data_IF_364738195646
#
_entry.id   IF_364738195646
#
_cell.length_a   1.000
_cell.length_b   1.000
_cell.length_c   1.000
_cell.angle_alpha   90.00
_cell.angle_beta   90.00
_cell.angle_gamma   90.00
#
_symmetry.space_group_name_H-M   'P 1'
#
loop_
_entity.id
_entity.type
_entity.pdbx_description
1 polymer ?
#
# COMPACT_ATOMS: atom_id res chain seq x y z
N UNK A 1 -50.50 -48.39 -18.12
CA UNK A 1 -49.32 -48.06 -18.89
C UNK A 1 -48.60 -49.21 -18.61
N UNK A 2 -47.85 -49.64 -19.99
CA UNK A 2 -47.50 -51.62 -19.80
C UNK A 2 -45.85 -50.93 -19.45
N UNK A 3 -44.71 -51.99 -19.10
CA UNK A 3 -43.90 -51.85 -18.87
C UNK A 3 -42.76 -51.42 -19.83
N UNK A 4 -43.14 -51.81 -21.58
CA UNK A 4 -42.93 -50.75 -22.48
C UNK A 4 -42.98 -49.62 -22.80
N UNK A 5 -43.98 -48.81 -22.43
CA UNK A 5 -44.67 -47.48 -22.26
C UNK A 5 -44.02 -46.39 -21.23
N UNK A 6 -43.32 -47.41 -20.08
CA UNK A 6 -43.01 -46.11 -19.51
C UNK A 6 -41.21 -46.26 -19.70
N UNK A 7 -40.71 -47.58 -20.59
CA UNK A 7 -39.23 -47.03 -21.37
C UNK A 7 -39.39 -46.00 -22.17
N UNK A 8 -39.87 -46.34 -23.22
CA UNK A 8 -40.42 -45.13 -24.44
C UNK A 8 -40.64 -43.60 -23.56
N UNK A 9 -41.42 -44.06 -22.52
CA UNK A 9 -41.27 -42.57 -21.77
C UNK A 9 -40.61 -41.70 -21.23
N UNK A 10 -39.56 -42.96 -20.80
CA UNK A 10 -37.95 -42.65 -20.21
C UNK A 10 -36.75 -41.57 -21.22
N UNK A 11 -37.25 -42.50 -22.57
CA UNK A 11 -35.96 -42.12 -23.63
C UNK A 11 -36.45 -41.18 -23.95
N UNK A 12 -37.63 -40.89 -24.33
CA UNK A 12 -38.53 -39.48 -24.75
C UNK A 12 -37.84 -38.45 -23.69
N UNK A 13 -37.90 -38.21 -22.40
CA UNK A 13 -37.49 -37.17 -21.39
C UNK A 13 -36.01 -37.17 -21.56
N UNK A 14 -35.21 -38.61 -21.74
CA UNK A 14 -33.85 -38.08 -22.10
C UNK A 14 -33.74 -37.43 -23.14
N UNK A 15 -34.26 -37.88 -24.36
CA UNK A 15 -33.59 -36.45 -25.64
C UNK A 15 -34.54 -35.73 -25.36
N UNK A 16 -35.44 -35.56 -24.75
CA UNK A 16 -35.97 -33.53 -24.61
C UNK A 16 -34.84 -33.26 -23.71
N UNK A 17 -34.29 -33.54 -22.30
CA UNK A 17 -33.26 -33.14 -21.77
C UNK A 17 -32.06 -32.98 -22.33
N UNK A 18 -31.31 -33.82 -23.66
CA UNK A 18 -30.42 -33.69 -23.97
C UNK A 18 -30.25 -32.42 -25.26
N UNK A 19 -31.83 -32.24 -25.83
CA UNK A 19 -32.36 -31.07 -26.58
C UNK A 19 -31.48 -29.93 -25.54
N UNK A 20 -32.35 -29.63 -24.42
CA UNK A 20 -31.95 -28.89 -23.42
C UNK A 20 -30.48 -28.55 -23.10
N UNK A 21 -29.53 -29.31 -22.76
CA UNK A 21 -28.70 -29.30 -23.22
C UNK A 21 -27.50 -28.47 -23.54
N UNK A 22 -28.13 -28.87 -25.20
CA UNK A 22 -27.38 -28.64 -26.36
C UNK A 22 -27.62 -27.19 -26.52
N UNK A 23 -28.60 -27.32 -26.37
CA UNK A 23 -28.94 -25.19 -26.36
C UNK A 23 -28.53 -24.72 -25.26
N UNK A 24 -28.48 -24.93 -23.72
CA UNK A 24 -27.66 -24.64 -23.21
C UNK A 24 -26.12 -24.04 -23.45
N UNK A 25 -25.38 -25.36 -23.60
CA UNK A 25 -24.03 -25.53 -24.48
C UNK A 25 -23.88 -24.30 -25.15
N UNK A 26 -24.47 -24.21 -26.60
CA UNK A 26 -24.65 -23.30 -27.76
C UNK A 26 -24.68 -21.85 -26.88
N UNK A 27 -25.88 -21.67 -26.33
CA UNK A 27 -25.87 -20.33 -25.68
C UNK A 27 -24.92 -19.76 -24.57
N UNK A 28 -24.17 -20.66 -24.05
CA UNK A 28 -22.78 -20.70 -23.00
C UNK A 28 -21.62 -20.68 -24.17
N UNK A 29 -21.47 -20.97 -24.98
CA UNK A 29 -20.36 -20.94 -25.86
C UNK A 29 -20.50 -19.48 -26.76
N UNK A 30 -21.63 -19.13 -26.69
CA UNK A 30 -22.22 -17.36 -27.88
C UNK A 30 -21.79 -16.67 -26.80
N UNK A 31 -22.58 -17.11 -25.77
CA UNK A 31 -21.88 -15.66 -24.57
C UNK A 31 -20.65 -15.24 -24.46
N UNK A 32 -19.87 -16.67 -23.98
CA UNK A 32 -18.19 -16.43 -23.72
C UNK A 32 -17.62 -16.07 -24.94
N UNK A 33 -17.82 -16.34 -26.09
CA UNK A 33 -17.01 -15.73 -27.16
C UNK A 33 -17.62 -14.32 -27.49
N UNK A 34 -19.17 -13.45 -26.83
CA UNK A 34 -19.22 -12.29 -26.66
C UNK A 34 -18.29 -11.38 -25.52
N UNK A 35 -18.56 -12.34 -24.57
CA UNK A 35 -17.44 -11.63 -23.46
C UNK A 35 -15.89 -11.53 -23.82
N UNK A 36 -15.29 -12.83 -24.91
CA UNK A 36 -13.84 -12.69 -25.18
C UNK A 36 -13.61 -11.41 -26.23
N UNK A 37 -14.98 -10.87 -26.98
CA UNK A 37 -14.37 -9.76 -27.79
C UNK A 37 -14.74 -8.82 -27.16
N UNK A 38 -14.95 -8.59 -25.79
CA UNK A 38 -15.18 -6.98 -24.94
C UNK A 38 -16.62 -6.72 -24.90
N UNK A 39 -17.60 -7.26 -25.05
CA UNK A 39 -18.50 -7.19 -24.94
C UNK A 39 -19.36 -7.24 -23.58
N UNK A 40 -19.95 -7.01 -23.28
CA UNK A 40 -20.93 -6.93 -21.96
C UNK A 40 -22.17 -7.51 -21.83
N UNK A 41 -21.69 -8.96 -21.17
CA UNK A 41 -23.20 -10.03 -21.15
C UNK A 41 -24.03 -9.36 -20.00
N UNK A 42 -25.25 -9.05 -19.82
CA UNK A 42 -26.50 -9.11 -19.15
C UNK A 42 -26.55 -7.47 -18.81
N UNK A 43 -26.48 -6.74 -17.74
CA UNK A 43 -26.62 -5.64 -17.33
C UNK A 43 -25.41 -4.36 -16.85
N UNK A 44 -25.22 -3.56 -17.64
CA UNK A 44 -24.22 -2.61 -17.23
C UNK A 44 -23.70 -1.85 -15.96
N UNK A 45 -22.84 -2.06 -15.46
CA UNK A 45 -22.67 -1.32 -13.68
C UNK A 45 -23.19 0.15 -13.63
N UNK A 46 -23.55 0.54 -12.34
CA UNK A 46 -24.47 2.08 -12.27
C UNK A 46 -22.98 2.89 -12.29
N UNK A 47 -23.96 3.95 -13.43
CA UNK A 47 -22.70 5.22 -13.77
C UNK A 47 -22.39 5.09 -15.69
N UNK A 48 -23.12 4.18 -15.98
CA UNK A 48 -23.45 3.57 -17.52
C UNK A 48 -24.62 3.33 -17.98
N UNK A 49 -25.16 4.07 -18.93
CA UNK A 49 -26.13 3.89 -19.68
C UNK A 49 -25.52 2.88 -20.90
N UNK A 50 -27.03 1.65 -21.05
CA UNK A 50 -26.83 0.34 -21.52
C UNK A 50 -27.63 0.70 -23.18
N UNK A 51 -27.48 1.05 -24.19
CA UNK A 51 -27.57 1.36 -25.54
C UNK A 51 -27.59 0.11 -26.63
N UNK A 52 -28.66 0.22 -27.26
CA UNK A 52 -28.15 -0.34 -28.82
C UNK A 52 -28.57 0.75 -29.83
N UNK A 53 -27.58 0.60 -30.72
CA UNK A 53 -27.49 1.70 -31.73
C UNK A 53 -27.23 0.90 -33.25
N UNK A 54 -28.03 0.41 -34.08
CA UNK A 54 -27.41 -0.15 -35.04
C UNK A 54 -26.93 -2.01 -34.82
N UNK A 55 -28.24 -2.20 -34.17
CA UNK A 55 -28.14 -3.70 -33.58
C UNK A 55 -26.36 -3.77 -32.68
N UNK A 56 -25.89 -3.15 -32.72
CA UNK A 56 -24.86 -3.27 -31.58
C UNK A 56 -24.52 -2.52 -30.38
N UNK A 57 -24.47 -3.21 -28.82
CA UNK A 57 -24.19 -2.61 -27.86
C UNK A 57 -23.64 -1.85 -27.54
N UNK A 58 -24.05 -0.70 -27.00
CA UNK A 58 -22.87 0.59 -26.74
C UNK A 58 -23.03 1.09 -25.07
N UNK A 59 -22.36 1.23 -24.62
CA UNK A 59 -22.16 1.05 -23.08
C UNK A 59 -21.42 2.95 -23.21
N UNK A 60 -22.45 4.26 -22.85
CA UNK A 60 -21.76 5.12 -22.31
C UNK A 60 -21.74 5.49 -20.61
N UNK A 61 -21.12 6.57 -20.32
CA UNK A 61 -21.15 6.86 -18.85
C UNK A 61 -22.19 8.06 -18.79
N UNK A 62 -23.31 7.74 -18.22
CA UNK A 62 -23.87 9.08 -17.70
C UNK A 62 -23.82 9.92 -16.68
N UNK A 63 -24.44 10.38 -16.40
CA UNK A 63 -24.80 11.72 -15.18
C UNK A 63 -24.27 11.15 -13.87
N UNK A 64 -24.78 9.91 -13.38
CA UNK A 64 -24.34 9.11 -12.32
C UNK A 64 -23.10 8.86 -12.86
N UNK A 65 -22.36 8.64 -13.74
CA UNK A 65 -21.48 8.03 -13.71
C UNK A 65 -20.05 9.29 -13.80
N UNK A 66 -20.70 10.66 -14.06
CA UNK A 66 -19.76 11.25 -13.70
C UNK A 66 -19.21 11.38 -12.23
N UNK A 67 -20.30 11.41 -11.13
CA UNK A 67 -20.59 11.51 -10.01
C UNK A 67 -19.25 10.24 -9.16
N UNK A 68 -19.33 9.06 -9.92
CA UNK A 68 -18.54 8.19 -9.96
C UNK A 68 -17.31 7.77 -9.86
N UNK A 69 -16.40 9.02 -11.36
CA UNK A 69 -15.95 9.13 -11.73
C UNK A 69 -15.14 10.20 -10.45
N UNK A 70 -15.74 11.20 -9.85
CA UNK A 70 -15.61 12.07 -8.65
C UNK A 70 -15.23 11.42 -8.06
N UNK A 71 -15.99 10.70 -7.44
CA UNK A 71 -15.46 10.06 -6.50
C UNK A 71 -14.41 8.69 -6.28
N UNK A 72 -13.84 8.21 -7.58
CA UNK A 72 -12.71 7.81 -7.85
C UNK A 72 -11.02 9.02 -7.56
N UNK A 73 -11.75 9.72 -7.88
CA UNK A 73 -10.60 11.14 -8.00
C UNK A 73 -10.55 11.29 -6.68
N UNK A 74 -11.41 11.86 -5.89
CA UNK A 74 -11.50 12.06 -4.62
C UNK A 74 -10.85 11.25 -3.71
N UNK A 75 -10.84 10.02 -3.60
CA UNK A 75 -10.51 8.81 -3.47
C UNK A 75 -8.80 8.69 -3.67
N UNK A 76 -8.52 8.96 -4.62
CA UNK A 76 -6.88 8.89 -5.53
C UNK A 76 -6.09 9.88 -4.98
N UNK A 77 -6.64 11.26 -5.14
CA UNK A 77 -6.18 12.40 -4.66
C UNK A 77 -6.05 12.92 -3.52
N UNK A 78 -7.24 12.54 -3.13
CA UNK A 78 -7.36 13.52 -1.38
C UNK A 78 -7.24 12.19 -0.07
N UNK A 79 -7.67 11.34 -0.98
CA UNK A 79 -7.41 10.11 0.43
C UNK A 79 -8.55 10.02 1.26
N UNK A 80 -9.73 10.88 0.67
CA UNK A 80 -10.74 11.06 1.75
C UNK A 80 -11.55 9.58 2.08
N UNK A 81 -12.14 9.41 3.34
CA UNK A 81 -12.94 8.97 3.96
C UNK A 81 -14.09 8.00 3.09
N UNK A 82 -14.40 6.95 2.81
CA UNK A 82 -15.67 6.07 2.16
C UNK A 82 -16.88 7.21 2.77
N UNK A 83 -17.00 7.33 3.86
CA UNK A 83 -17.93 8.41 4.64
C UNK A 83 -18.00 9.82 4.50
N UNK A 84 -17.21 10.46 3.94
CA UNK A 84 -16.53 12.02 3.62
C UNK A 84 -17.34 11.93 1.67
N UNK A 85 -16.65 11.14 1.20
CA UNK A 85 -17.42 10.75 -0.48
C UNK A 85 -18.67 10.44 -0.56
N UNK A 86 -19.36 9.94 0.39
CA UNK A 86 -20.84 9.67 0.24
C UNK A 86 -21.40 10.53 0.83
N UNK A 87 -21.10 11.22 1.78
CA UNK A 87 -21.65 13.16 2.28
C UNK A 87 -21.74 13.71 1.08
N UNK A 88 -20.57 14.00 -0.01
CA UNK A 88 -20.27 14.39 -0.77
C UNK A 88 -21.38 14.16 -2.21
N UNK A 89 -21.36 13.13 -2.52
CA UNK A 89 -21.84 12.27 -3.21
C UNK A 89 -23.66 12.69 -2.85
N UNK A 90 -23.83 12.44 -1.85
CA UNK A 90 -25.26 12.88 -1.43
C UNK A 90 -25.79 14.33 -1.44
N UNK A 91 -24.94 15.00 -1.09
CA UNK A 91 -25.46 16.48 -1.44
C UNK A 91 -25.58 16.99 -3.01
N UNK A 92 -24.49 15.83 -4.03
CA UNK A 92 -25.06 16.08 -5.05
C UNK A 92 -26.01 15.44 -5.82
N UNK A 93 -26.81 14.83 -5.27
CA UNK A 93 -27.92 13.97 -5.23
C UNK A 93 -27.86 12.36 -5.44
N UNK A 94 -26.47 12.41 -5.36
CA UNK A 94 -26.27 10.42 -5.61
C UNK A 94 -26.27 9.88 -3.84
N UNK A 95 -27.52 9.58 -3.03
CA UNK A 95 -27.16 8.55 -2.53
C UNK A 95 -26.61 7.19 -2.40
N UNK A 96 -25.82 7.01 -1.90
CA UNK A 96 -24.89 5.49 -2.03
C UNK A 96 -24.98 5.27 -0.45
N UNK A 97 -25.25 3.69 0.04
CA UNK A 97 -24.34 3.07 0.92
C UNK A 97 -22.84 2.39 1.12
N UNK A 98 -22.32 2.50 1.86
CA UNK A 98 -20.64 2.25 2.06
C UNK A 98 -20.59 1.19 1.40
N UNK A 99 -21.51 -0.12 1.60
CA UNK A 99 -20.91 -1.15 1.21
C UNK A 99 -21.17 -0.98 -0.45
N UNK A 100 -22.09 -0.21 -0.83
CA UNK A 100 -22.22 0.17 -2.85
C UNK A 100 -21.22 1.01 -3.20
N UNK A 101 -20.69 1.74 -2.23
CA UNK A 101 -19.34 2.73 -2.87
C UNK A 101 -18.18 1.49 -3.10
N UNK A 102 -17.70 0.57 -1.41
CA UNK A 102 -16.50 -0.17 -2.01
C UNK A 102 -17.19 -1.29 -2.93
N UNK A 103 -18.04 -1.59 -3.44
CA UNK A 103 -18.38 -2.66 -4.13
C UNK A 103 -17.75 -1.88 -6.13
N UNK A 104 -18.08 -0.52 -5.74
CA UNK A 104 -18.23 0.27 -7.09
C UNK A 104 -16.58 0.29 -7.19
N UNK A 105 -15.81 0.83 -6.32
CA UNK A 105 -14.25 0.87 -6.28
C UNK A 105 -13.39 -0.15 -6.42
N UNK A 106 -13.65 -1.64 -6.00
CA UNK A 106 -13.29 -3.09 -5.93
C UNK A 106 -13.33 -3.31 -7.91
N UNK A 107 -14.55 -2.77 -8.52
CA UNK A 107 -14.98 -3.01 -10.04
C UNK A 107 -14.15 -3.08 -11.32
N UNK A 108 -13.41 -3.61 -11.76
CA UNK A 108 -12.52 -3.62 -12.80
C UNK A 108 -13.32 -2.67 -13.84
N UNK A 109 -14.51 -3.01 -14.27
CA UNK A 109 -15.13 -2.30 -15.39
C UNK A 109 -15.49 -0.77 -15.44
N UNK A 110 -14.91 -0.02 -13.94
CA UNK A 110 -14.66 1.21 -13.93
C UNK A 110 -13.38 1.69 -14.73
N UNK A 111 -12.67 0.98 -14.97
CA UNK A 111 -10.76 1.37 -15.85
C UNK A 111 -11.13 0.29 -17.41
N UNK A 112 -11.85 0.10 -17.51
CA UNK A 112 -12.23 -0.56 -19.21
C UNK A 112 -12.16 -2.64 -18.59
N UNK A 113 -12.31 -2.70 -17.61
CA UNK A 113 -11.62 -3.85 -17.74
C UNK A 113 -13.18 -5.07 -17.74
N UNK A 114 -13.21 -6.15 -18.27
CA UNK A 114 -14.44 -7.28 -17.72
C UNK A 114 -14.06 -8.35 -17.03
N UNK A 115 -14.21 -8.85 -15.96
CA UNK A 115 -14.45 -9.70 -15.32
C UNK A 115 -15.86 -10.85 -15.48
N UNK A 116 -16.11 -11.64 -15.85
CA UNK A 116 -16.63 -12.54 -15.86
C UNK A 116 -16.70 -14.11 -15.47
N UNK A 117 -17.67 -14.57 -15.07
CA UNK A 117 -17.84 -16.28 -15.07
C UNK A 117 -17.52 -17.30 -15.67
N UNK A 118 -18.23 -16.82 -17.04
CA UNK A 118 -17.36 -17.28 -18.01
C UNK A 118 -16.57 -17.63 -18.55
N UNK A 119 -15.01 -16.73 -18.68
CA UNK A 119 -14.19 -16.54 -18.71
C UNK A 119 -13.56 -17.55 -17.28
N UNK A 120 -12.06 -18.03 -18.12
CA UNK A 120 -11.23 -18.69 -16.65
C UNK A 120 -10.67 -17.83 -15.56
N UNK A 121 -10.92 -18.61 -14.40
CA UNK A 121 -10.60 -18.06 -13.11
C UNK A 121 -9.55 -17.46 -13.35
N UNK A 122 -10.18 -15.92 -13.00
CA UNK A 122 -8.98 -15.11 -13.20
C UNK A 122 -8.31 -14.66 -14.27
N UNK A 123 -9.29 -14.74 -14.78
CA UNK A 123 -9.13 -14.54 -16.41
C UNK A 123 -9.36 -12.78 -16.69
N UNK A 124 -9.17 -11.74 -16.89
CA UNK A 124 -9.17 -10.38 -17.45
C UNK A 124 -9.03 -10.02 -18.35
N UNK A 125 -9.80 -9.02 -19.17
CA UNK A 125 -10.14 -8.87 -20.81
C UNK A 125 -10.35 -7.18 -20.90
N UNK A 126 -9.92 -6.81 -21.87
CA UNK A 126 -10.23 -4.95 -22.11
C UNK A 126 -11.73 -5.31 -22.85
N UNK A 127 -12.47 -4.21 -22.05
CA UNK A 127 -13.57 -4.22 -22.84
C UNK A 127 -13.78 -3.14 -23.52
N UNK A 128 -14.93 -3.08 -24.67
CA UNK A 128 -15.15 -2.18 -24.98
C UNK A 128 -15.86 -0.64 -24.74
N UNK A 129 -16.51 -1.37 -23.28
CA UNK A 129 -16.77 0.74 -23.00
C UNK A 129 -15.61 1.43 -23.14
N UNK A 130 -16.47 2.88 -22.70
CA UNK A 130 -15.68 3.99 -22.45
C UNK A 130 -15.19 3.90 -21.01
N UNK A 131 -14.20 3.76 -20.49
CA UNK A 131 -13.74 3.52 -18.85
C UNK A 131 -14.12 5.05 -18.11
N UNK A 132 -14.51 5.02 -17.38
CA UNK A 132 -14.43 6.38 -16.41
C UNK A 132 -13.11 6.87 -15.68
N UNK A 133 -12.43 5.90 -15.47
CA UNK A 133 -11.02 5.88 -14.88
C UNK A 133 -9.55 5.35 -15.83
N UNK A 134 -8.74 6.22 -15.57
CA UNK A 134 -7.79 5.08 -16.13
C UNK A 134 -7.58 3.92 -14.89
N UNK A 135 -6.73 3.06 -15.31
CA UNK A 135 -5.90 1.96 -14.68
C UNK A 135 -4.78 2.46 -13.53
N UNK A 136 -4.48 3.21 -13.44
CA UNK A 136 -3.57 3.94 -12.45
C UNK A 136 -4.33 4.37 -11.58
N UNK A 137 -5.33 5.52 -11.65
CA UNK A 137 -6.54 5.57 -10.58
C UNK A 137 -6.86 4.68 -9.99
N UNK A 138 -7.72 3.73 -10.70
CA UNK A 138 -8.16 2.12 -10.32
C UNK A 138 -7.10 1.47 -8.98
N UNK A 139 -5.94 1.12 -9.54
CA UNK A 139 -4.70 0.74 -8.94
C UNK A 139 -4.34 1.55 -7.25
N UNK A 140 -4.88 2.83 -7.63
CA UNK A 140 -3.96 3.89 -6.63
C UNK A 140 -5.86 3.91 -5.75
N UNK A 141 -6.74 3.38 -5.93
CA UNK A 141 -7.47 3.28 -4.64
C UNK A 141 -7.77 1.90 -4.51
N UNK A 142 -7.35 1.29 -5.06
CA UNK A 142 -7.09 -0.25 -4.40
C UNK A 142 -6.12 -0.47 -3.27
N UNK A 143 -5.27 0.62 -3.61
CA UNK A 143 -3.71 0.05 -2.91
C UNK A 143 -3.00 -0.71 -3.63
N UNK A 144 -3.23 -1.15 -5.00
CA UNK A 144 -2.37 -1.92 -5.52
C UNK A 144 -1.38 -1.39 -5.91
N UNK A 145 -1.41 -0.12 -5.95
CA UNK A 145 0.35 0.34 -6.25
C UNK A 145 1.04 0.17 -5.16
N UNK A 146 1.88 -1.15 -5.58
CA UNK A 146 2.88 -1.43 -4.43
C UNK A 146 4.21 -0.67 -3.77
N UNK A 147 4.14 0.22 -4.19
CA UNK A 147 5.04 1.51 -3.47
C UNK A 147 4.70 2.21 -2.50
N UNK A 148 3.14 2.33 -1.93
CA UNK A 148 2.67 2.97 -1.00
C UNK A 148 1.86 2.05 0.07
N UNK A 149 2.43 1.17 0.86
CA UNK A 149 2.05 0.32 1.85
C UNK A 149 2.21 1.05 3.16
N UNK A 150 1.44 2.62 3.22
CA UNK A 150 1.14 3.08 4.49
C UNK A 150 -0.26 2.94 4.76
N UNK A 151 -0.29 1.83 5.36
CA UNK A 151 -1.90 1.12 5.99
C UNK A 151 -2.96 2.73 6.39
N UNK A 152 -3.53 2.62 5.58
CA UNK A 152 -4.59 3.47 5.80
C UNK A 152 -6.15 3.08 6.73
N UNK A 153 -5.72 2.80 7.81
CA UNK A 153 -6.66 2.32 8.85
C UNK A 153 -7.54 3.56 9.35
N UNK A 154 -8.53 3.01 9.02
CA UNK A 154 -9.91 3.96 8.69
C UNK A 154 -10.05 3.56 10.18
N UNK A 155 -9.82 4.74 11.54
CA UNK A 155 -10.42 4.92 12.94
C UNK A 155 -10.87 6.29 12.80
N UNK A 156 -12.11 6.40 13.26
CA UNK A 156 -12.96 7.83 13.70
C UNK A 156 -12.14 8.06 14.51
N UNK A 157 -11.91 9.42 13.72
CA UNK A 157 -10.88 10.16 14.54
C UNK A 157 -11.75 10.28 15.91
N UNK A 158 -10.85 10.70 17.49
CA UNK A 158 -11.43 10.86 18.50
C UNK A 158 -10.24 11.76 19.03
N UNK A 159 -10.28 12.71 19.61
CA UNK A 159 -9.26 13.92 20.19
C UNK A 159 -9.13 12.95 20.92
N UNK A 160 -10.07 12.67 21.94
CA UNK A 160 -9.52 11.80 23.39
C UNK A 160 -8.76 10.60 23.02
N UNK A 161 -8.63 10.31 22.01
CA UNK A 161 -7.76 8.78 21.54
C UNK A 161 -7.51 8.64 20.52
N UNK A 162 -5.96 9.76 20.41
CA UNK A 162 -5.11 9.64 19.20
C UNK A 162 -4.11 8.75 19.30
N UNK A 163 -4.30 7.96 20.08
CA UNK A 163 -2.74 6.72 20.13
C UNK A 163 -3.66 5.24 19.86
N UNK A 164 -4.87 5.19 19.25
CA UNK A 164 -5.74 3.87 18.88
C UNK A 164 -5.22 3.44 17.85
N UNK A 165 -4.46 2.46 17.41
CA UNK A 165 -4.34 1.53 16.64
C UNK A 165 -2.74 1.66 16.56
N UNK A 166 -2.02 3.06 16.55
CA UNK A 166 -0.49 3.12 16.74
C UNK A 166 -0.08 2.71 17.85
N UNK A 167 -0.85 2.36 19.10
CA UNK A 167 -0.03 1.73 20.12
C UNK A 167 0.12 0.06 19.43
N UNK A 168 0.65 -0.76 20.12
CA UNK A 168 0.91 -2.44 20.01
C UNK A 168 1.13 -2.96 21.34
N UNK A 169 0.13 -4.00 21.66
CA UNK A 169 0.40 -4.57 22.75
C UNK A 169 1.86 -4.99 22.89
N UNK A 170 2.72 -5.44 23.97
CA UNK A 170 3.95 -5.78 23.78
C UNK A 170 3.78 -7.47 24.19
N UNK A 171 2.49 -7.53 24.50
CA UNK A 171 3.00 -9.22 24.82
C UNK A 171 2.12 -10.30 23.71
N UNK A 172 0.96 -9.18 22.90
CA UNK A 172 -0.06 -9.86 22.06
C UNK A 172 0.34 -9.22 20.48
N UNK A 173 1.15 -8.39 20.32
CA UNK A 173 1.28 -7.35 19.16
C UNK A 173 0.52 -7.07 18.15
N UNK A 174 -0.45 -6.93 19.05
CA UNK A 174 -2.24 -6.65 17.76
C UNK A 174 -2.35 -5.17 18.71
N UNK A 175 -2.87 -4.34 17.93
CA UNK A 175 -3.12 -2.59 17.84
C UNK A 175 -4.12 -2.70 19.04
N UNK A 176 -3.60 -1.58 20.05
CA UNK A 176 -4.53 -1.37 21.26
C UNK A 176 -5.65 -0.42 20.37
N UNK A 177 -6.95 -0.60 21.00
CA UNK A 177 -8.49 0.00 20.63
C UNK A 177 -8.36 0.81 22.25
N UNK A 178 -9.27 1.74 21.94
CA UNK A 178 -9.75 3.01 23.20
C UNK A 178 -11.24 2.89 22.83
N UNK A 179 -12.00 2.87 24.50
CA UNK A 179 -13.26 3.19 24.72
C UNK A 179 -13.69 4.18 25.53
N UNK A 180 -14.31 4.57 26.04
CA UNK A 180 -15.26 5.45 26.72
C UNK A 180 -15.66 4.48 28.32
N UNK A 181 -15.83 4.87 28.94
CA UNK A 181 -16.70 4.70 30.24
C UNK A 181 -17.58 6.35 30.31
N UNK A 182 -18.51 5.69 29.43
CA UNK A 182 -20.03 7.23 29.92
C UNK A 182 -20.41 7.01 31.12
N UNK A 183 -19.91 6.67 32.27
CA UNK A 183 -20.73 7.24 33.45
C UNK A 183 -19.81 8.14 33.94
N UNK A 184 -18.06 7.93 33.57
CA UNK A 184 -17.43 8.66 34.54
C UNK A 184 -16.79 9.91 33.55
N UNK A 185 -17.10 10.02 31.71
CA UNK A 185 -16.17 10.28 30.74
C UNK A 185 -15.27 9.76 30.90
N UNK A 186 -14.92 8.79 31.13
CA UNK A 186 -13.10 8.81 31.29
C UNK A 186 -13.15 7.14 30.18
N UNK A 187 -11.45 8.02 29.28
CA UNK A 187 -11.21 7.47 28.38
C UNK A 187 -10.11 6.23 28.34
N UNK A 188 -9.76 5.09 27.81
CA UNK A 188 -8.92 3.79 28.56
C UNK A 188 -8.56 3.35 26.87
N UNK A 189 -7.51 3.17 26.73
CA UNK A 189 -6.97 1.66 25.77
C UNK A 189 -7.18 0.61 26.65
N UNK A 190 -7.11 -0.50 25.43
CA UNK A 190 -7.33 -1.59 25.68
C UNK A 190 -7.63 -2.68 24.27
N UNK A 191 -6.06 -3.58 25.37
CA UNK A 191 -6.14 -5.13 24.07
C UNK A 191 -7.50 -5.79 23.91
N UNK A 192 -7.52 -5.99 22.71
CA UNK A 192 -8.94 -6.85 22.67
C UNK A 192 -8.84 -8.18 22.43
N UNK A 193 -7.35 -8.62 22.48
CA UNK A 193 -6.96 -10.32 22.75
C UNK A 193 -7.24 -10.84 23.90
N UNK A 194 -8.58 -11.75 23.47
CA UNK A 194 -8.98 -13.21 24.74
C UNK A 194 -7.27 -13.45 25.33
N UNK A 195 -7.69 -13.25 26.65
CA UNK A 195 -6.40 -13.70 27.55
C UNK A 195 -5.63 -12.49 27.60
N UNK A 196 -5.81 -11.60 27.20
CA UNK A 196 -4.87 -10.22 26.98
C UNK A 196 -5.65 -9.48 28.18
N UNK A 197 -5.33 -9.08 29.75
CA UNK A 197 -5.39 -8.01 30.42
C UNK A 197 -5.27 -6.63 30.15
N UNK A 198 -4.56 -6.25 29.05
CA UNK A 198 -4.49 -4.81 28.68
C UNK A 198 -5.37 -3.70 28.68
N UNK A 199 -5.42 -2.80 30.09
CA UNK A 199 -6.40 -1.63 29.83
C UNK A 199 -6.07 -0.81 31.10
N UNK A 200 -5.54 0.43 30.39
CA UNK A 200 -4.93 1.47 30.87
C UNK A 200 -5.55 2.54 30.48
N UNK A 201 -6.09 3.55 31.57
CA UNK A 201 -6.09 5.28 31.69
C UNK A 201 -5.67 5.55 30.01
N UNK A 202 -6.26 6.49 29.41
CA UNK A 202 -6.13 7.30 28.20
C UNK A 202 -5.05 8.42 28.61
N UNK A 203 -5.19 9.16 29.75
CA UNK A 203 -4.53 10.73 30.23
C UNK A 203 -3.02 9.84 30.56
N UNK A 204 -2.84 8.72 31.71
CA UNK A 204 -1.53 8.45 31.82
C UNK A 204 -1.09 7.53 30.61
N UNK A 205 -1.13 7.36 29.67
CA UNK A 205 -0.71 6.49 28.67
C UNK A 205 -0.14 7.54 27.60
N UNK A 206 -1.28 8.76 27.62
CA UNK A 206 -0.86 10.13 26.76
C UNK A 206 0.38 10.85 27.66
N UNK A 207 0.02 10.61 28.77
CA UNK A 207 1.72 11.26 29.42
C UNK A 207 3.08 10.58 28.93
N UNK A 208 3.14 9.43 29.22
CA UNK A 208 4.19 8.25 29.17
C UNK A 208 4.26 8.48 26.91
N UNK A 209 3.30 9.22 26.43
CA UNK A 209 4.00 8.74 25.25
C UNK A 209 4.41 9.86 24.75
N UNK A 210 3.84 11.55 25.99
CA UNK A 210 4.79 12.72 26.00
C UNK A 210 5.98 12.77 26.30
N UNK A 211 6.61 11.68 27.34
CA UNK A 211 8.05 11.12 27.72
C UNK A 211 8.56 10.95 26.53
N UNK A 212 7.52 9.53 25.74
CA UNK A 212 8.98 8.84 24.66
C UNK A 212 9.04 10.39 23.29
N UNK A 213 8.29 11.18 23.13
CA UNK A 213 8.59 12.14 22.32
C UNK A 213 9.65 12.92 22.49
N UNK A 214 9.95 13.20 23.90
CA UNK A 214 10.84 14.20 24.33
C UNK A 214 12.26 13.61 24.40
N UNK A 215 12.45 12.43 24.23
CA UNK A 215 13.40 11.49 23.91
C UNK A 215 13.91 11.36 22.79
N UNK A 216 13.39 11.81 21.69
CA UNK A 216 13.40 12.35 20.13
C UNK A 216 13.33 13.81 20.28
N UNK A 217 13.38 14.52 21.53
CA UNK A 217 13.53 15.94 20.85
C UNK A 217 15.04 16.34 21.10
N UNK A 218 15.73 17.44 19.92
CA UNK A 218 16.97 17.82 20.60
C UNK A 218 16.76 19.38 20.90
N UNK A 219 17.46 19.09 22.01
CA UNK A 219 18.39 20.40 22.36
C UNK A 219 18.19 21.34 21.83
N UNK A 220 17.94 22.49 21.48
CA UNK A 220 18.17 24.13 20.74
C UNK A 220 19.54 24.35 21.19
N UNK A 221 20.29 24.05 21.65
CA UNK A 221 21.55 24.49 21.99
C UNK A 221 22.40 23.55 21.25
N UNK A 222 22.30 22.15 20.33
CA UNK A 222 22.92 21.11 20.44
C UNK A 222 22.69 21.14 18.25
N UNK A 223 21.29 22.26 18.15
CA UNK A 223 20.53 22.06 16.80
C UNK A 223 21.89 22.49 15.75
N UNK A 224 22.76 23.81 16.14
CA UNK A 224 23.52 23.79 14.92
C UNK A 224 24.50 22.28 14.51
N UNK A 225 25.20 21.71 15.66
CA UNK A 225 26.02 20.78 15.52
C UNK A 225 24.84 19.94 14.89
N UNK A 226 23.94 19.00 15.35
CA UNK A 226 23.25 18.85 14.91
C UNK A 226 22.67 18.54 13.03
N UNK A 227 22.61 20.03 12.58
CA UNK A 227 21.98 20.64 11.40
C UNK A 227 23.50 19.90 10.68
N UNK A 228 24.72 20.41 10.95
CA UNK A 228 25.90 20.37 10.57
C UNK A 228 26.38 18.57 10.27
N UNK A 229 25.93 17.74 11.37
CA UNK A 229 26.42 16.42 11.22
C UNK A 229 25.47 15.93 10.41
N UNK A 230 23.92 15.94 10.45
CA UNK A 230 23.16 15.42 9.24
C UNK A 230 23.69 15.92 8.08
N UNK A 231 23.82 17.12 7.61
CA UNK A 231 24.49 17.62 6.32
C UNK A 231 25.36 16.70 5.84
N UNK A 232 26.58 16.26 6.63
CA UNK A 232 27.59 15.67 6.29
C UNK A 232 27.23 14.20 5.73
N UNK A 233 26.32 13.64 7.07
CA UNK A 233 25.56 12.26 6.39
C UNK A 233 24.85 12.21 5.33
N UNK A 234 24.39 13.16 4.91
CA UNK A 234 23.52 13.45 3.50
C UNK A 234 23.93 13.42 2.43
N UNK A 235 25.25 13.97 2.48
CA UNK A 235 26.37 14.61 1.29
C UNK A 235 26.93 13.17 1.05
N UNK A 236 27.31 12.24 2.00
CA UNK A 236 27.75 10.99 1.82
C UNK A 236 27.15 9.51 1.52
N UNK A 237 25.51 10.13 2.15
CA UNK A 237 24.94 9.13 1.37
C UNK A 237 24.44 9.39 0.10
N UNK A 238 24.48 10.78 -0.95
CA UNK A 238 24.03 11.07 -1.44
C UNK A 238 25.27 10.68 -2.57
N UNK A 239 26.54 10.90 -2.09
CA UNK A 239 27.65 10.35 -3.06
C UNK A 239 27.57 8.59 -3.39
N UNK A 240 27.41 7.84 -2.36
CA UNK A 240 27.16 6.26 -2.07
C UNK A 240 26.20 6.18 -3.04
N UNK A 241 24.87 6.78 -2.82
CA UNK A 241 23.59 6.87 -3.75
C UNK A 241 23.97 6.60 -5.35
N UNK A 242 24.67 8.00 -5.33
CA UNK A 242 25.35 7.99 -6.58
C UNK A 242 26.45 7.14 -7.62
N UNK A 243 27.43 6.79 -6.44
CA UNK A 243 28.28 5.54 -7.47
C UNK A 243 27.37 3.94 -7.77
N UNK A 244 26.09 3.96 -6.90
CA UNK A 244 25.74 3.09 -6.61
C UNK A 244 25.08 2.91 -8.03
N UNK A 245 23.90 3.72 -8.44
CA UNK A 245 23.43 4.36 -9.39
C UNK A 245 23.80 4.57 -10.95
N UNK A 246 25.18 4.53 -10.63
CA UNK A 246 26.10 4.44 -11.68
C UNK A 246 26.49 2.86 -12.09
N UNK A 247 26.83 2.24 -11.20
CA UNK A 247 27.58 1.15 -10.85
C UNK A 247 26.07 0.06 -11.76
N UNK A 248 24.78 0.00 -11.06
CA UNK A 248 23.49 -0.71 -11.35
C UNK A 248 23.53 -0.24 -13.18
N UNK A 249 23.85 1.05 -13.64
CA UNK A 249 23.36 1.59 -14.92
C UNK A 249 24.28 1.14 -16.09
N UNK A 250 25.86 0.59 -15.65
CA UNK A 250 26.58 0.06 -16.40
C UNK A 250 26.15 -1.57 -16.39
N UNK A 251 25.99 -2.22 -15.22
CA UNK A 251 25.22 -3.65 -15.22
C UNK A 251 24.04 -3.82 -16.00
N UNK A 252 23.46 -2.95 -15.96
CA UNK A 252 22.29 -2.88 -16.89
C UNK A 252 22.56 -2.90 -18.70
N UNK A 253 23.14 -1.70 -19.28
CA UNK A 253 24.03 -1.59 -20.32
C UNK A 253 24.93 -2.82 -20.82
N UNK A 254 25.12 -4.01 -19.47
CA UNK A 254 26.17 -5.05 -20.53
C UNK A 254 25.63 -6.16 -20.41
N UNK A 255 24.47 -6.26 -19.48
CA UNK A 255 23.23 -7.05 -19.78
C UNK A 255 22.47 -7.19 -21.37
N UNK A 256 22.20 -5.67 -21.56
CA UNK A 256 21.40 -5.53 -22.47
C UNK A 256 22.54 -5.84 -24.22
N UNK A 257 23.92 -5.49 -23.76
CA UNK A 257 24.83 -6.06 -25.29
C UNK A 257 24.77 -7.64 -25.15
N UNK A 258 24.80 -8.00 -24.12
CA UNK A 258 24.80 -9.78 -23.94
C UNK A 258 23.56 -10.35 -24.66
N UNK A 259 22.11 -9.54 -24.09
CA UNK A 259 20.88 -10.17 -24.78
C UNK A 259 21.31 -9.59 -26.39
N UNK A 260 21.62 -8.29 -26.56
CA UNK A 260 21.19 -8.21 -28.21
C UNK A 260 22.44 -9.19 -29.05
N UNK A 261 23.21 -9.60 -28.08
CA UNK A 261 24.55 -10.81 -28.78
C UNK A 261 23.68 -12.41 -29.19
N UNK A 262 23.14 -12.48 -28.06
CA UNK A 262 22.55 -14.00 -27.87
C UNK A 262 21.42 -13.87 -28.83
N UNK A 263 20.63 -12.92 -28.93
CA UNK A 263 19.60 -12.44 -30.10
C UNK A 263 20.31 -12.59 -31.54
N UNK A 264 21.31 -11.74 -32.11
CA UNK A 264 22.20 -11.83 -33.40
C UNK A 264 22.06 -13.56 -33.47
N UNK A 265 23.20 -14.15 -32.67
CA UNK A 265 23.39 -15.52 -32.60
C UNK A 265 22.08 -16.26 -32.78
N UNK A 266 20.92 -16.21 -32.57
CA UNK A 266 20.05 -16.91 -32.42
C UNK A 266 19.32 -16.69 -34.28
N UNK A 267 19.69 -15.47 -34.32
CA UNK A 267 18.76 -14.98 -35.79
C UNK A 267 20.03 -15.48 -36.93
N UNK A 268 21.25 -16.03 -36.22
CA UNK A 268 22.35 -16.83 -37.38
C UNK A 268 22.00 -17.99 -37.23
N UNK A 269 21.23 -18.33 -36.69
CA UNK A 269 21.07 -19.96 -36.69
C UNK A 269 22.20 -20.64 -36.02
N UNK A 270 23.17 -19.58 -35.27
CA UNK A 270 24.11 -20.28 -34.53
C UNK A 270 23.85 -21.05 -33.20
N UNK A 271 22.79 -20.95 -32.69
CA UNK A 271 22.61 -21.76 -31.26
C UNK A 271 20.70 -22.29 -31.45
N UNK A 272 20.49 -23.32 -30.59
CA UNK A 272 19.46 -23.78 -30.86
C UNK A 272 18.62 -22.97 -29.97
N UNK A 273 16.98 -23.23 -30.36
CA UNK A 273 15.97 -22.35 -29.38
C UNK A 273 15.83 -22.49 -28.17
N UNK A 274 16.03 -23.72 -27.41
CA UNK A 274 16.15 -24.42 -26.60
C UNK A 274 17.32 -23.66 -25.48
N UNK A 275 18.56 -23.39 -25.81
CA UNK A 275 19.82 -22.90 -25.38
C UNK A 275 19.32 -21.18 -25.52
N UNK A 276 18.80 -20.43 -26.52
CA UNK A 276 18.07 -19.17 -26.41
C UNK A 276 17.17 -18.85 -25.38
N UNK A 277 16.63 -20.02 -25.39
CA UNK A 277 14.95 -19.52 -24.38
C UNK A 277 15.45 -19.63 -22.94
N UNK A 278 16.67 -20.43 -22.64
CA UNK A 278 16.88 -20.67 -21.06
C UNK A 278 18.19 -18.81 -21.15
N UNK A 279 18.91 -18.93 -21.51
CA UNK A 279 19.99 -17.75 -21.34
C UNK A 279 18.97 -16.58 -21.49
N UNK A 280 18.58 -16.62 -22.85
CA UNK A 280 17.29 -14.99 -22.59
C UNK A 280 16.21 -14.55 -21.47
N UNK A 281 15.75 -16.02 -21.24
CA UNK A 281 14.91 -15.60 -19.74
C UNK A 281 15.89 -15.56 -18.28
N UNK A 282 17.23 -15.94 -18.16
CA UNK A 282 17.74 -15.49 -17.40
C UNK A 282 18.53 -14.32 -17.57
N UNK A 283 18.89 -13.64 -18.56
CA UNK A 283 19.51 -12.72 -18.58
C UNK A 283 18.47 -11.31 -18.58
N UNK A 284 17.28 -11.34 -18.67
CA UNK A 284 15.70 -11.03 -18.52
C UNK A 284 15.17 -10.86 -17.16
N UNK A 285 15.09 -11.81 -16.70
CA UNK A 285 15.38 -11.68 -15.39
C UNK A 285 16.41 -10.62 -14.20
N UNK A 286 17.54 -11.02 -14.42
CA UNK A 286 18.46 -10.29 -13.84
C UNK A 286 18.68 -9.10 -14.48
N UNK A 287 18.16 -8.53 -15.54
CA UNK A 287 17.56 -6.82 -16.26
C UNK A 287 16.83 -6.70 -15.42
N UNK A 288 15.65 -7.16 -14.79
CA UNK A 288 14.24 -6.98 -14.20
C UNK A 288 14.39 -6.60 -12.88
N UNK A 289 15.36 -7.42 -12.21
CA UNK A 289 16.02 -7.34 -10.71
C UNK A 289 16.55 -5.89 -10.59
N UNK A 290 17.29 -5.80 -11.63
CA UNK A 290 18.70 -4.50 -11.70
C UNK A 290 17.48 -3.42 -11.53
N UNK A 291 16.52 -3.44 -12.51
CA UNK A 291 16.06 -2.54 -12.80
C UNK A 291 14.88 -2.35 -11.49
N UNK A 292 14.60 -2.95 -10.93
CA UNK A 292 13.51 -2.66 -9.90
C UNK A 292 14.68 -1.86 -8.56
N UNK A 293 15.89 -2.75 -8.85
CA UNK A 293 16.46 -1.80 -7.64
C UNK A 293 17.39 -0.13 -8.02
N UNK A 294 17.05 0.06 -9.41
CA UNK A 294 17.49 1.30 -9.64
C UNK A 294 16.22 2.17 -9.41
N UNK A 295 14.63 1.53 -9.91
CA UNK A 295 13.77 2.58 -9.19
C UNK A 295 13.72 2.56 -8.07
N UNK A 296 14.47 1.75 -6.84
CA UNK A 296 14.55 2.22 -5.17
C UNK A 296 15.30 3.14 -4.95
N UNK A 297 16.38 3.61 -5.93
CA UNK A 297 17.21 4.55 -5.80
C UNK A 297 16.49 5.67 -6.49
N UNK A 298 15.91 5.71 -7.07
CA UNK A 298 15.34 7.04 -7.90
C UNK A 298 14.91 8.17 -7.66
N UNK A 299 14.73 7.83 -6.06
CA UNK A 299 13.96 8.55 -5.17
C UNK A 299 14.39 10.24 -5.57
N UNK A 300 12.98 11.16 -5.27
CA UNK A 300 13.47 12.23 -5.53
C UNK A 300 14.34 13.29 -4.77
N UNK A 301 15.77 13.00 -5.18
CA UNK A 301 16.90 13.59 -4.90
C UNK A 301 16.33 15.59 -4.17
N UNK A 302 15.88 15.80 -5.23
CA UNK A 302 15.44 17.18 -4.86
C UNK A 302 15.40 18.22 -4.04
N UNK A 303 15.13 17.47 -2.77
CA UNK A 303 14.57 18.43 -1.78
C UNK A 303 14.79 17.60 -0.22
N UNK A 304 16.35 17.27 -0.48
CA UNK A 304 16.75 16.42 1.08
C UNK A 304 17.11 17.58 1.98
N UNK A 305 17.47 18.55 1.77
CA UNK A 305 17.89 19.86 2.62
C UNK A 305 16.39 20.11 3.28
N UNK A 306 15.73 20.66 2.27
CA UNK A 306 13.96 21.09 3.35
C UNK A 306 14.08 19.73 3.61
N UNK A 307 13.86 18.63 3.74
CA UNK A 307 13.17 17.87 3.95
C UNK A 307 14.27 17.86 5.53
N UNK A 308 15.15 18.04 5.55
CA UNK A 308 15.86 17.75 6.97
C UNK A 308 15.56 19.14 7.84
N UNK A 309 15.67 20.45 7.39
CA UNK A 309 15.21 21.47 7.80
C UNK A 309 13.85 21.26 8.28
N UNK A 310 13.08 21.10 7.59
CA UNK A 310 11.22 20.45 8.05
C UNK A 310 10.94 19.74 9.32
N UNK A 311 12.33 18.42 9.07
CA UNK A 311 12.80 17.52 9.77
C UNK A 311 13.12 17.95 11.05
N UNK A 312 14.51 18.48 11.32
CA UNK A 312 15.13 19.14 12.58
C UNK A 312 13.97 20.09 13.50
N UNK A 313 13.32 21.61 12.66
CA UNK A 313 12.47 22.15 12.84
C UNK A 313 11.33 21.13 13.83
N UNK A 314 10.50 20.20 12.95
CA UNK A 314 10.06 19.30 14.43
C UNK A 314 10.56 18.86 15.05
N UNK A 315 11.47 18.00 15.51
CA UNK A 315 12.46 17.53 16.22
C UNK A 315 12.63 18.41 17.47
N UNK A 316 12.59 19.81 17.16
CA UNK A 316 12.68 20.71 18.29
C UNK A 316 11.64 21.07 19.00
N UNK A 317 10.42 20.97 18.35
CA UNK A 317 9.02 21.14 19.14
C UNK A 317 8.27 19.73 19.10
N UNK A 318 8.45 18.28 19.04
CA UNK A 318 8.30 17.33 18.94
C UNK A 318 6.79 17.16 19.62
N UNK A 319 7.65 16.80 21.13
CA UNK A 319 6.59 16.87 22.50
C UNK A 319 5.00 17.86 22.51
N UNK A 320 6.19 19.26 22.13
CA UNK A 320 4.89 20.31 21.89
C UNK A 320 3.48 20.42 21.19
N UNK A 321 4.26 19.97 19.63
CA UNK A 321 3.75 19.90 18.80
C UNK A 321 2.29 18.85 18.42
N UNK A 322 2.67 17.76 19.54
CA UNK A 322 1.42 16.85 19.78
C UNK A 322 0.70 16.72 20.79
N UNK A 323 0.85 17.44 21.61
CA UNK A 323 -0.03 18.16 22.44
C UNK A 323 -0.80 19.36 22.00
N UNK A 324 -0.44 20.07 21.70
CA UNK A 324 -1.04 21.09 20.84
C UNK A 324 -2.18 20.88 19.61
N UNK A 325 -1.79 19.95 18.89
CA UNK A 325 -2.16 19.64 17.69
C UNK A 325 -3.29 18.43 17.74
N UNK A 326 -4.47 18.52 16.85
CA UNK A 326 -5.56 18.32 16.86
C UNK A 326 -5.75 16.49 16.43
N UNK A 327 -6.26 15.71 16.82
CA UNK A 327 -6.44 14.22 16.14
C UNK A 327 -5.80 13.93 14.96
N UNK A 328 -5.70 14.71 14.38
CA UNK A 328 -5.39 14.27 12.65
C UNK A 328 -3.54 14.99 12.36
N UNK A 329 -3.73 16.36 13.22
CA UNK A 329 -2.34 16.27 13.16
C UNK A 329 -1.03 15.37 13.85
N UNK A 330 -1.65 15.07 15.23
CA UNK A 330 -1.18 13.97 16.35
C UNK A 330 -0.88 12.42 15.53
N UNK A 331 -1.66 11.80 14.53
CA UNK A 331 -1.50 11.21 13.66
C UNK A 331 -0.64 11.18 13.02
N UNK A 332 -0.60 11.96 12.36
CA UNK A 332 0.09 12.42 11.58
C UNK A 332 1.82 12.28 11.98
N UNK A 333 1.65 13.13 12.35
CA UNK A 333 3.46 13.53 13.51
C UNK A 333 3.49 11.91 13.96
N UNK A 334 2.79 11.30 14.84
CA UNK A 334 2.73 9.72 15.42
C UNK A 334 3.50 8.61 13.95
N UNK A 335 2.19 8.77 12.89
CA UNK A 335 2.84 8.21 11.27
C UNK A 335 4.36 8.34 11.02
N UNK A 336 5.00 9.67 11.22
CA UNK A 336 5.94 9.98 11.00
C UNK A 336 7.09 9.89 11.16
N UNK A 337 6.92 9.55 12.78
CA UNK A 337 8.25 9.32 13.81
C UNK A 337 8.33 8.11 14.00
N UNK A 338 7.00 7.82 13.74
CA UNK A 338 7.17 5.96 13.96
C UNK A 338 6.05 5.13 13.66
N UNK A 339 6.68 5.10 11.81
CA UNK A 339 5.66 4.29 11.01
C UNK A 339 4.86 3.68 10.95
N UNK A 340 5.71 2.46 12.26
CA UNK A 340 5.14 1.23 12.20
C UNK A 340 4.13 0.89 13.82
N UNK A 341 4.10 2.03 14.23
CA UNK A 341 3.70 2.27 15.48
C UNK A 341 4.99 2.11 16.44
N UNK A 342 4.50 1.81 17.99
CA UNK A 342 4.87 1.73 19.52
C UNK A 342 4.49 0.54 19.88
N UNK A 343 5.23 -0.13 20.55
CA UNK A 343 5.04 -1.12 21.66
C UNK A 343 4.78 -0.69 23.38
N UNK A 344 3.82 -1.64 23.83
CA UNK A 344 3.67 -0.47 25.16
C UNK A 344 4.12 -1.67 25.97
N UNK A 345 4.73 -2.20 26.78
CA UNK A 345 4.61 -2.92 27.53
C UNK A 345 4.34 -3.01 29.19
N UNK A 346 3.60 -3.60 29.44
CA UNK A 346 2.59 -3.71 30.88
C UNK A 346 3.59 -3.71 31.59
N UNK A 347 4.54 -4.50 32.31
CA UNK A 347 5.42 -4.64 33.32
C UNK A 347 6.31 -3.56 33.21
N UNK A 348 6.81 -2.96 31.94
CA UNK A 348 7.93 -1.76 32.82
C UNK A 348 6.87 -0.60 32.29
N UNK A 349 5.37 -0.51 32.34
CA UNK A 349 5.03 0.48 32.32
C UNK A 349 5.56 1.83 31.36
N UNK A 350 6.29 0.98 30.19
CA UNK A 350 6.67 2.06 29.49
C UNK A 350 6.61 1.56 27.61
N UNK A 351 6.72 2.40 26.70
CA UNK A 351 6.81 2.57 25.07
C UNK A 351 8.14 1.39 24.84
N UNK A 352 8.22 0.77 23.88
CA UNK A 352 9.13 0.32 23.14
C UNK A 352 9.08 0.38 21.63
N UNK A 353 9.87 1.58 21.53
CA UNK A 353 10.00 1.62 19.80
C UNK A 353 10.55 0.32 18.86
N UNK A 354 9.89 0.27 17.46
CA UNK A 354 10.18 -0.78 16.65
C UNK A 354 11.26 -0.82 15.80
N UNK A 355 10.31 1.04 14.86
CA UNK A 355 11.00 1.55 13.76
C UNK A 355 11.00 3.07 14.22
N UNK A 356 11.88 3.79 14.43
CA UNK A 356 11.78 5.13 14.30
C UNK A 356 12.26 5.39 12.82
N UNK A 357 11.39 6.69 12.00
CA UNK A 357 12.08 7.53 11.06
C UNK A 357 13.54 8.30 11.43
N UNK A 358 14.45 7.70 10.44
CA UNK A 358 15.82 8.04 9.94
C UNK A 358 16.19 9.20 10.58
N UNK A 359 15.91 10.19 10.11
CA UNK A 359 15.80 11.74 10.52
C UNK A 359 15.80 11.91 11.69
N UNK A 360 14.79 11.60 12.89
CA UNK A 360 14.44 11.54 14.57
C UNK A 360 15.35 11.10 15.08
N UNK A 361 15.69 9.33 14.66
CA UNK A 361 16.76 8.51 15.44
C UNK A 361 17.97 8.96 15.18
N UNK A 362 18.39 9.74 14.15
CA UNK A 362 19.83 10.41 13.56
C UNK A 362 19.68 11.57 14.59
N UNK A 363 18.83 12.51 14.53
CA UNK A 363 19.59 13.69 15.46
C UNK A 363 19.17 13.42 16.94
N UNK A 364 18.34 12.10 17.47
CA UNK A 364 18.35 11.67 18.71
C UNK A 364 19.69 11.12 19.25
N UNK A 365 19.99 10.52 18.46
CA UNK A 365 21.64 9.64 18.08
C UNK A 365 22.35 10.88 18.63
N UNK A 366 22.77 11.46 17.93
CA UNK A 366 23.84 12.86 17.69
C UNK A 366 23.65 13.46 18.81
N UNK A 367 22.26 13.90 19.39
CA UNK A 367 22.33 14.93 20.46
C UNK A 367 22.88 14.30 21.91
N UNK A 368 22.47 12.79 22.02
CA UNK A 368 23.03 11.84 22.90
C UNK A 368 24.16 11.73 23.01
N UNK A 369 24.66 11.43 22.05
CA UNK A 369 26.30 11.34 22.10
C UNK A 369 26.91 12.73 21.92
N UNK A 370 26.63 13.82 21.41
CA UNK A 370 26.99 15.47 22.31
C UNK A 370 26.86 15.86 23.49
N UNK A 371 25.63 15.38 24.45
CA UNK A 371 25.63 15.83 25.41
C UNK A 371 26.39 14.83 26.36
N UNK A 372 26.65 13.48 26.06
CA UNK A 372 27.58 12.77 26.86
C UNK A 372 29.00 13.33 26.56
N UNK A 373 29.58 14.01 25.26
CA UNK A 373 30.76 14.52 25.50
C UNK A 373 31.14 15.57 26.34
N UNK A 374 30.60 16.27 26.33
CA UNK A 374 30.52 17.45 27.40
C UNK A 374 30.66 17.42 29.14
N UNK A 375 30.50 16.22 29.06
CA UNK A 375 31.05 14.90 30.18
C UNK A 375 32.27 14.12 30.23
N UNK A 376 32.94 14.09 29.23
CA UNK A 376 34.56 13.66 29.62
C UNK A 376 34.96 14.20 27.93
N UNK A 377 36.29 14.05 28.15
CA UNK A 377 37.22 14.77 27.37
C UNK A 377 36.94 13.68 25.69
N UNK A 378 37.19 14.89 24.89
CA UNK A 378 37.11 14.45 23.07
C UNK A 378 37.70 13.57 22.55
N UNK A 379 37.16 12.66 21.83
CA UNK A 379 38.08 11.79 20.56
C UNK A 379 37.23 12.69 19.20
N UNK A 380 38.37 12.18 18.21
CA UNK A 380 37.63 12.79 16.94
C UNK A 380 37.42 11.79 16.28
N UNK A 381 36.87 10.39 16.67
CA UNK A 381 36.55 9.71 15.73
C UNK A 381 35.21 8.72 16.19
N UNK A 382 34.00 9.49 15.51
CA UNK A 382 32.24 9.02 15.75
C UNK A 382 31.92 8.80 14.58
N UNK A 383 32.42 7.06 14.69
CA UNK A 383 31.38 5.95 13.54
C UNK A 383 30.13 6.17 13.56
N UNK A 384 29.53 7.03 13.16
CA UNK A 384 27.73 6.73 13.37
C UNK A 384 27.57 5.53 12.39
N UNK A 385 27.35 5.02 13.34
CA UNK A 385 26.99 3.23 12.57
C UNK A 385 25.48 3.30 11.34
N UNK A 386 26.20 3.68 10.42
CA UNK A 386 25.43 4.15 9.04
C UNK A 386 24.60 2.54 9.08
N UNK A 387 23.43 2.37 9.37
CA UNK A 387 22.67 1.39 9.14
C UNK A 387 22.64 -0.25 9.62
N UNK A 388 22.39 -0.29 10.43
CA UNK A 388 22.18 -1.91 10.56
C UNK A 388 21.59 -2.57 10.02
N UNK A 389 22.02 -3.24 8.68
CA UNK A 389 21.01 -4.05 7.84
C UNK A 389 20.89 -5.04 8.32
N UNK A 390 19.58 -5.55 8.19
CA UNK A 390 18.79 -6.95 8.89
C UNK A 390 20.23 -8.08 8.29
N UNK A 391 20.53 -9.06 9.58
CA UNK A 391 21.26 -9.64 9.72
C UNK A 391 20.93 -11.19 8.26
N UNK A 392 21.16 -10.76 7.16
CA UNK A 392 21.20 -11.58 5.94
C UNK A 392 21.50 -12.89 6.08
N UNK A 393 20.74 -13.83 5.97
CA UNK A 393 20.57 -15.45 5.59
C UNK A 393 21.95 -15.91 5.21
N UNK A 394 23.16 -16.52 5.80
CA UNK A 394 24.35 -17.12 5.37
C UNK A 394 24.08 -18.38 6.36
N UNK A 395 24.40 -19.38 5.66
CA UNK A 395 23.99 -20.64 6.13
C UNK A 395 25.73 -20.94 6.32
N UNK A 396 25.89 -21.52 7.66
CA UNK A 396 26.97 -22.07 7.91
C UNK A 396 27.57 -23.43 7.68
N UNK A 397 28.09 -23.12 6.26
CA UNK A 397 28.84 -24.04 5.75
C UNK A 397 30.12 -24.87 7.15
N UNK A 398 29.83 -25.80 7.39
CA UNK A 398 30.81 -26.84 8.52
C UNK A 398 32.43 -26.89 7.88
N UNK A 399 33.33 -26.95 7.94
CA UNK A 399 34.72 -27.21 8.13
C UNK A 399 34.53 -28.93 8.73
#
# INVERSE_FOLDING_TARGET
>A
MTSAGKLQQGIQFLFSQFDNDQRREKCMAGMEAKVRKGYVVGKAPMGYDQLKVNGEQVIKPNKTGKLIRQAFLLKAEQGLSNTDIIRRLKSQGLPLYDQTLTKIFRNPFYCGLITHGLLQEGEVIEGRHEPLVSRDVFLRVNGLQSQNAQGYTQVKEDENLPLRHHIKCGSCSKPLTGYEMKKKGIHYYKCNTKGCCLNRNAGKMHELYQGLLKEFQIDPILLPQVQEMMGQVFTKLSQEHGQEEKRLKLQLAELKKKLNTLERRYAYGEIEREIFQKFSGELKTEGREIGVNLEKLSGPLSNHQMLVENGLKLALSLSSSWTKGDALQRRRLQALVFPEGVQYDREKEGYRTTRVNSIFGLASEISQKMGEKERGKSSSETDFSLLVVRRGIEPLLPE
#
